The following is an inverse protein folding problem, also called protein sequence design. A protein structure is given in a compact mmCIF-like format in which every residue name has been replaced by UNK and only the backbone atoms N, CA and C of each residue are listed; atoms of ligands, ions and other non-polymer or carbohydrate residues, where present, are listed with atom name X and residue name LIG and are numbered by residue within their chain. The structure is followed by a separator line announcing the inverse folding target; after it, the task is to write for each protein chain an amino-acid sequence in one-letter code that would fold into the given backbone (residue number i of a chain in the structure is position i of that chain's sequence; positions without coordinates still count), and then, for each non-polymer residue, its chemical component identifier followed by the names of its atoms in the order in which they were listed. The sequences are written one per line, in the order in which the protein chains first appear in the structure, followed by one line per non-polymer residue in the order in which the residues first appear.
data_IF_549875177066
#
_entry.id   IF_549875177066
#
_cell.length_a   1.000
_cell.length_b   1.000
_cell.length_c   1.000
_cell.angle_alpha   90.00
_cell.angle_beta   90.00
_cell.angle_gamma   90.00
#
_symmetry.space_group_name_H-M   'P 1'
#
loop_
_entity.id
_entity.type
_entity.pdbx_description
1 polymer ?
#
# COMPACT_ATOMS: atom_id res chain seq x y z
N UNK A 1 -13.24 -5.38 13.95
CA UNK A 1 -12.18 -4.78 13.13
C UNK A 1 -11.16 -4.42 13.75
N UNK A 2 -9.64 -4.06 12.63
CA UNK A 2 -8.11 -3.38 13.26
C UNK A 2 -8.72 -2.53 14.63
N UNK A 3 -9.55 -1.59 14.48
CA UNK A 3 -9.34 -0.63 15.38
C UNK A 3 -10.32 -1.00 16.70
N UNK A 4 -11.20 -2.52 16.33
CA UNK A 4 -11.72 -2.48 17.43
C UNK A 4 -10.57 -3.36 18.28
N UNK A 5 -9.99 -4.11 18.41
CA UNK A 5 -8.57 -4.63 19.15
C UNK A 5 -7.60 -3.65 19.06
N UNK A 6 -7.47 -2.28 18.35
CA UNK A 6 -6.65 -1.21 19.16
C UNK A 6 -5.54 -1.62 18.14
N UNK A 7 -5.56 -2.04 16.77
CA UNK A 7 -4.83 -1.91 15.79
C UNK A 7 -4.87 -1.01 14.48
N UNK A 8 -6.01 -0.50 14.73
CA UNK A 8 -6.29 0.67 13.40
C UNK A 8 -5.32 1.70 13.52
N UNK A 9 -5.33 2.29 12.26
CA UNK A 9 -4.33 3.33 12.08
C UNK A 9 -4.96 4.33 10.87
N UNK A 10 -5.08 5.38 11.52
CA UNK A 10 -5.62 6.64 10.72
C UNK A 10 -5.21 6.95 9.33
N UNK A 11 -3.37 6.59 9.10
CA UNK A 11 -2.85 6.51 8.06
C UNK A 11 -3.32 5.50 7.10
N UNK A 12 -3.45 3.88 7.23
CA UNK A 12 -3.57 3.44 6.47
C UNK A 12 -5.12 3.20 5.89
N UNK A 13 -6.09 3.54 6.96
CA UNK A 13 -7.38 3.92 6.92
C UNK A 13 -7.87 5.08 6.38
N UNK A 14 -7.03 6.46 6.18
CA UNK A 14 -7.05 7.15 4.89
C UNK A 14 -6.96 6.86 3.63
N UNK A 15 -5.31 5.81 3.63
CA UNK A 15 -5.04 5.39 2.17
C UNK A 15 -6.07 4.37 1.70
N UNK A 16 -6.66 3.44 2.30
CA UNK A 16 -8.23 2.61 2.05
C UNK A 16 -9.35 3.58 1.65
N UNK A 17 -9.35 4.48 2.32
CA UNK A 17 -10.42 5.59 1.76
C UNK A 17 -10.05 6.12 0.19
N UNK A 18 -8.88 6.57 0.05
CA UNK A 18 -8.78 7.33 -0.83
C UNK A 18 -8.83 6.15 -2.29
N UNK A 19 -8.19 5.31 -2.20
CA UNK A 19 -8.55 4.18 -3.17
C UNK A 19 -10.53 3.38 -2.95
N UNK A 20 -11.19 3.41 -2.20
CA UNK A 20 -12.62 3.13 -2.22
C UNK A 20 -12.92 4.25 -3.08
N UNK A 21 -12.72 5.70 -2.67
CA UNK A 21 -12.98 6.79 -3.31
C UNK A 21 -13.00 6.94 -5.09
N UNK A 22 -11.80 6.87 -5.94
CA UNK A 22 -11.11 6.52 -7.15
C UNK A 22 -12.17 5.37 -7.34
N UNK A 23 -12.25 4.52 -6.67
CA UNK A 23 -13.31 3.60 -7.10
C UNK A 23 -13.29 2.78 -8.49
N UNK A 24 -13.81 1.68 -9.36
CA UNK A 24 -13.83 0.65 -9.88
C UNK A 24 -13.64 1.32 -11.28
N UNK A 25 -14.34 2.26 -11.53
CA UNK A 25 -14.14 2.85 -13.24
C UNK A 25 -13.29 3.30 -13.04
N UNK A 26 -12.38 4.04 -12.36
CA UNK A 26 -10.75 4.56 -12.47
C UNK A 26 -9.68 3.33 -12.47
N UNK A 27 -10.18 1.72 -12.31
CA UNK A 27 -9.72 0.88 -12.28
C UNK A 27 -9.05 0.53 -10.95
N UNK A 28 -9.57 1.08 -9.92
CA UNK A 28 -9.25 0.90 -8.65
C UNK A 28 -10.14 -0.31 -7.85
N UNK A 29 -10.39 -1.67 -7.76
CA UNK A 29 -11.52 -2.05 -7.50
C UNK A 29 -11.45 -2.15 -5.58
N UNK A 30 -10.27 -2.37 -4.78
CA UNK A 30 -10.42 -2.12 -3.81
C UNK A 30 -8.91 -1.77 -2.93
N UNK A 31 -8.92 -1.72 -2.04
CA UNK A 31 -7.49 -1.98 -1.05
C UNK A 31 -7.95 -2.43 0.59
N UNK A 32 -7.01 -2.91 1.26
CA UNK A 32 -6.76 -3.29 2.33
C UNK A 32 -5.08 -3.14 3.18
N UNK A 33 -5.39 -3.08 4.27
CA UNK A 33 -4.27 -3.21 4.91
C UNK A 33 -3.40 -4.61 5.35
N UNK A 34 -2.21 -4.48 5.39
CA UNK A 34 -1.57 -5.75 4.99
C UNK A 34 -0.48 -6.31 5.89
N UNK A 35 -0.11 -6.93 6.89
CA UNK A 35 0.72 -7.07 8.19
C UNK A 35 0.10 -6.98 9.19
N UNK A 36 0.68 -6.81 10.15
CA UNK A 36 0.41 -7.26 12.00
C UNK A 36 -0.53 -5.48 12.27
N UNK A 37 -0.91 -4.54 11.65
CA UNK A 37 -1.56 -3.32 11.95
C UNK A 37 -0.58 -2.35 12.64
N UNK A 38 -1.45 -1.36 13.43
CA UNK A 38 -1.16 -0.26 13.58
C UNK A 38 -0.57 0.86 12.93
N UNK A 39 -0.54 0.82 11.58
CA UNK A 39 -0.03 1.39 10.84
C UNK A 39 0.46 0.41 9.63
N UNK A 40 1.53 0.62 8.67
CA UNK A 40 2.39 -0.63 7.90
C UNK A 40 1.99 0.05 6.42
N UNK A 41 1.55 -1.42 5.89
CA UNK A 41 1.63 -1.01 4.50
C UNK A 41 -0.35 -1.33 3.78
N UNK A 42 -0.45 -0.81 2.86
CA UNK A 42 -2.19 -1.28 2.28
C UNK A 42 -1.89 -1.83 1.02
N UNK A 43 -2.32 -2.94 0.50
CA UNK A 43 -2.22 -3.47 -0.56
C UNK A 43 -3.44 -3.12 -1.34
N UNK A 44 -3.33 -2.24 -2.83
CA UNK A 44 -4.18 -1.85 -3.80
C UNK A 44 -4.78 -3.02 -4.51
N UNK A 45 -5.72 -3.69 -4.85
CA UNK A 45 -5.87 -4.36 -6.13
C UNK A 45 -7.17 -3.12 -6.73
N UNK A 46 -5.92 -3.37 -8.11
CA UNK A 46 -6.52 -2.42 -10.08
C UNK A 46 -6.30 -2.85 -10.75
N UNK A 47 -6.36 -2.23 -12.03
CA UNK A 47 -6.20 -2.41 -13.41
C UNK A 47 -4.36 -2.51 -13.50
N UNK A 48 -3.56 -3.32 -14.28
CA UNK A 48 -2.78 -3.15 -14.35
C UNK A 48 -2.31 -1.29 -14.94
N UNK A 49 -2.86 -0.78 -15.39
CA UNK A 49 -2.50 0.44 -16.13
C UNK A 49 -2.67 1.82 -14.61
N UNK A 50 -3.16 1.44 -13.72
CA UNK A 50 -3.87 2.10 -12.18
C UNK A 50 -2.40 2.74 -11.57
N UNK A 51 -1.13 2.60 -12.25
CA UNK A 51 -0.18 3.32 -11.27
C UNK A 51 -0.17 4.73 -11.45
N UNK A 52 -0.49 5.58 -12.19
CA UNK A 52 -0.46 6.73 -11.85
C UNK A 52 -1.12 7.26 -10.92
N UNK A 53 -2.21 6.33 -10.77
CA UNK A 53 -3.31 6.64 -10.02
C UNK A 53 -2.97 6.71 -8.41
N UNK A 54 -1.98 5.28 -8.25
CA UNK A 54 -1.52 4.97 -7.09
C UNK A 54 -0.58 6.07 -6.43
N UNK A 55 0.40 6.53 -7.62
CA UNK A 55 1.44 7.45 -7.32
C UNK A 55 0.58 8.96 -6.75
N UNK A 56 -0.50 9.29 -7.32
CA UNK A 56 -1.41 10.45 -6.96
C UNK A 56 -2.00 10.35 -5.59
N UNK A 57 -2.75 8.93 -5.11
CA UNK A 57 -2.80 8.90 -3.68
C UNK A 57 -2.21 8.96 -2.78
N UNK A 58 -1.06 8.30 -3.23
CA UNK A 58 0.57 8.34 -2.55
C UNK A 58 1.19 10.03 -2.17
N UNK A 59 0.64 10.86 -3.01
CA UNK A 59 0.79 12.33 -3.14
C UNK A 59 0.09 12.66 -2.59
N UNK A 60 -1.09 12.41 -2.45
CA UNK A 60 -2.49 13.24 -1.59
C UNK A 60 -1.45 13.01 -0.14
N UNK A 61 -1.75 11.31 0.03
CA UNK A 61 -1.16 11.01 1.50
C UNK A 61 -0.62 11.85 2.07
N UNK A 62 0.62 12.53 1.52
CA UNK A 62 1.89 12.91 1.90
C UNK A 62 1.13 14.21 2.16
N UNK A 63 0.35 15.01 1.82
CA UNK A 63 0.59 16.37 1.46
C UNK A 63 -0.68 16.93 2.87
N UNK A 64 -1.48 15.55 2.67
CA UNK A 64 -2.26 15.44 3.99
C UNK A 64 -2.01 15.48 5.35
N UNK A 65 -1.00 14.37 5.49
CA UNK A 65 -0.30 13.45 6.64
C UNK A 65 1.17 13.80 7.20
N UNK A 66 1.59 15.17 5.88
CA UNK A 66 3.15 14.91 6.48
C UNK A 66 4.07 14.00 6.31
N UNK A 67 3.49 12.54 6.08
CA UNK A 67 4.36 11.70 5.82
C UNK A 67 4.58 10.94 4.18
N UNK A 68 5.30 10.43 3.77
CA UNK A 68 5.75 9.68 2.68
C UNK A 68 5.08 8.57 3.22
N UNK A 69 4.08 8.36 1.70
CA UNK A 69 3.96 6.83 1.56
C UNK A 69 4.91 6.24 0.58
N UNK A 70 5.47 4.91 0.74
CA UNK A 70 6.43 4.81 -0.16
C UNK A 70 5.24 3.51 -0.98
N UNK A 71 5.31 3.65 -2.15
CA UNK A 71 4.89 3.02 -3.53
C UNK A 71 5.73 1.52 -3.43
N UNK A 72 5.31 0.34 -3.81
CA UNK A 72 5.88 -0.82 -4.31
C UNK A 72 5.37 -1.17 -5.48
N UNK A 73 6.26 -2.28 -6.26
CA UNK A 73 5.13 -2.74 -7.93
C UNK A 73 6.27 -3.69 -7.92
N UNK A 74 5.18 -4.73 -8.31
CA UNK A 74 5.71 -6.23 -8.47
C UNK A 74 6.00 -6.85 -7.93
N UNK A 75 6.92 -8.04 -7.94
CA UNK A 75 7.24 -9.58 -7.16
C UNK A 75 8.53 -9.43 -7.32
N UNK A 76 9.17 -10.46 -6.79
CA UNK A 76 10.56 -10.65 -6.71
C UNK A 76 10.84 -12.22 -6.46
N UNK A 77 11.84 -13.19 -7.12
CA UNK A 77 12.06 -14.67 -6.15
C UNK A 77 11.99 -14.90 -5.62
N UNK A 78 11.34 -15.89 -4.94
CA UNK A 78 11.40 -16.69 -3.34
C UNK A 78 13.06 -17.17 -2.71
N UNK A 79 13.36 -17.38 -1.55
CA UNK A 79 14.63 -17.21 -1.48
C UNK A 79 15.10 -18.92 -1.86
N UNK A 80 14.48 -20.19 -1.99
CA UNK A 80 15.21 -20.67 -2.78
C UNK A 80 15.45 -20.83 -3.80
N UNK A 81 14.87 -19.84 -4.98
CA UNK A 81 15.22 -19.42 -6.21
C UNK A 81 16.10 -18.38 -6.14
N UNK A 82 16.66 -17.45 -5.00
CA UNK A 82 17.71 -16.51 -5.13
C UNK A 82 18.77 -16.79 -5.05
N UNK A 83 18.80 -17.74 -3.77
CA UNK A 83 19.85 -18.06 -3.45
C UNK A 83 20.43 -17.12 -2.26
N UNK A 84 21.80 -16.99 -2.31
CA UNK A 84 22.83 -16.08 -0.76
C UNK A 84 23.81 -15.68 -1.54
N UNK A 85 23.46 -14.19 -1.41
CA UNK A 85 24.21 -12.80 -1.11
C UNK A 85 25.22 -13.21 -0.70
N UNK A 86 26.33 -13.03 -0.52
CA UNK A 86 27.81 -12.16 0.85
C UNK A 86 27.71 -11.25 0.69
N UNK A 87 27.57 -9.56 1.28
CA UNK A 87 27.94 -8.34 1.07
C UNK A 87 29.34 -8.57 1.79
N UNK A 88 30.06 -8.16 0.59
CA UNK A 88 31.27 -7.67 0.83
C UNK A 88 31.41 -6.38 1.13
N UNK A 89 32.32 -5.82 2.03
CA UNK A 89 32.35 -4.79 2.99
C UNK A 89 33.40 -4.00 1.58
#
# INVERSE_FOLDING_TARGET
SYSACGLGSGGTDALVAFVRRAGPESGMYGAKITGGGCGGTVAILGRADAGPLVDAIAARYARQSGRTARVFVGSSSGAAACGVFHLRR
#
